data_IF_502464252161
#
_entry.id   IF_502464252161
#
_cell.length_a   1.000
_cell.length_b   1.000
_cell.length_c   1.000
_cell.angle_alpha   90.00
_cell.angle_beta   90.00
_cell.angle_gamma   90.00
#
_symmetry.space_group_name_H-M   'P 1'
#
loop_
_entity.id
_entity.type
_entity.pdbx_description
1 polymer ?
#
# COMPACT_ATOMS: atom_id res chain seq x y z
N UNK A 1 -26.93 9.31 -16.77
CA UNK A 1 -25.75 8.92 -15.53
C UNK A 1 -25.91 7.53 -15.11
N UNK A 2 -25.70 6.68 -15.83
CA UNK A 2 -26.35 5.14 -15.55
C UNK A 2 -25.47 5.04 -14.20
N UNK A 3 -26.16 5.23 -12.75
CA UNK A 3 -25.81 4.77 -11.26
C UNK A 3 -25.52 2.96 -12.04
N UNK A 4 -24.39 2.42 -11.85
CA UNK A 4 -23.98 0.96 -11.69
C UNK A 4 -24.12 0.74 -10.58
N UNK A 5 -24.69 -0.56 -9.74
CA UNK A 5 -24.78 -1.14 -9.15
C UNK A 5 -23.59 -1.83 -7.92
N UNK A 6 -23.56 -1.86 -6.73
CA UNK A 6 -22.22 -2.53 -5.95
C UNK A 6 -21.95 -3.77 -6.77
N UNK A 7 -22.82 -5.07 -6.79
CA UNK A 7 -22.32 -6.32 -7.29
C UNK A 7 -21.55 -5.83 -8.39
N UNK A 8 -22.48 -5.21 -9.55
CA UNK A 8 -22.04 -4.72 -10.93
C UNK A 8 -20.33 -4.15 -10.66
N UNK A 9 -20.30 -3.58 -10.24
CA UNK A 9 -18.66 -3.00 -10.00
C UNK A 9 -17.74 -3.98 -9.38
N UNK A 10 -17.97 -4.76 -8.31
CA UNK A 10 -17.44 -6.06 -8.18
C UNK A 10 -16.66 -7.01 -9.05
N UNK A 11 -17.70 -7.12 -10.03
CA UNK A 11 -17.97 -8.54 -11.26
C UNK A 11 -17.27 -7.37 -12.36
N UNK A 12 -16.85 -6.12 -12.55
CA UNK A 12 -16.36 -5.78 -13.49
C UNK A 12 -15.03 -5.52 -13.18
N UNK A 13 -14.42 -5.33 -11.75
CA UNK A 13 -13.29 -4.92 -11.75
C UNK A 13 -12.49 -6.46 -11.37
N UNK A 14 -13.24 -7.30 -10.93
CA UNK A 14 -12.35 -8.91 -10.80
C UNK A 14 -12.16 -8.96 -12.65
N UNK A 15 -13.17 -9.33 -13.79
CA UNK A 15 -13.44 -9.32 -14.56
C UNK A 15 -11.84 -8.41 -15.55
N UNK A 16 -11.98 -7.57 -15.46
CA UNK A 16 -10.40 -6.38 -15.53
C UNK A 16 -9.97 -6.95 -15.07
N UNK A 17 -9.31 -7.12 -13.58
CA UNK A 17 -7.95 -7.69 -13.20
C UNK A 17 -7.54 -9.25 -13.72
N UNK A 18 -8.48 -9.68 -14.19
CA UNK A 18 -8.54 -10.94 -14.35
C UNK A 18 -7.99 -11.06 -15.90
N UNK A 19 -8.60 -10.09 -16.83
CA UNK A 19 -8.03 -9.88 -18.05
C UNK A 19 -6.32 -9.48 -17.99
N UNK A 20 -5.73 -8.85 -16.62
CA UNK A 20 -4.84 -8.47 -16.40
C UNK A 20 -3.21 -9.63 -16.07
N UNK A 21 -4.23 -10.36 -15.84
CA UNK A 21 -3.37 -11.90 -15.11
C UNK A 21 -3.30 -12.86 -16.31
N UNK A 22 -4.26 -12.87 -17.45
CA UNK A 22 -4.08 -13.49 -18.83
C UNK A 22 -2.99 -12.83 -19.21
N UNK A 23 -2.76 -11.79 -19.27
CA UNK A 23 -1.28 -11.39 -20.48
C UNK A 23 -0.45 -11.50 -18.92
N UNK A 24 0.69 -12.35 -20.32
CA UNK A 24 2.00 -12.22 -19.76
C UNK A 24 2.52 -11.16 -20.03
N UNK A 25 3.53 -10.65 -19.36
CA UNK A 25 4.76 -9.82 -19.81
C UNK A 25 5.77 -10.42 -20.02
N UNK A 26 7.01 -10.78 -21.06
CA UNK A 26 7.72 -11.05 -20.86
C UNK A 26 8.67 -10.59 -21.39
N UNK A 27 10.41 -11.18 -20.42
CA UNK A 27 11.43 -10.18 -20.67
C UNK A 27 11.73 -9.98 -21.99
N UNK A 28 11.57 -10.70 -23.09
CA UNK A 28 12.44 -10.45 -24.59
C UNK A 28 11.27 -8.86 -24.78
N UNK A 29 10.02 -8.89 -24.50
CA UNK A 29 9.61 -7.47 -24.79
C UNK A 29 10.05 -6.53 -24.25
N UNK A 30 10.61 -6.31 -22.91
CA UNK A 30 11.57 -5.31 -22.45
C UNK A 30 12.81 -5.08 -23.17
N UNK A 31 13.55 -5.55 -23.22
CA UNK A 31 14.44 -5.31 -24.52
C UNK A 31 14.35 -5.05 -26.10
N UNK A 32 13.29 -5.22 -26.48
CA UNK A 32 13.22 -5.20 -28.04
C UNK A 32 11.99 -3.89 -28.15
N UNK A 33 12.75 -2.45 -28.79
CA UNK A 33 12.24 -1.13 -28.93
C UNK A 33 10.51 -1.34 -28.89
N UNK A 34 10.04 -1.87 -30.28
CA UNK A 34 8.54 -2.14 -30.61
C UNK A 34 7.65 -2.42 -28.60
N UNK A 35 7.96 -3.89 -28.64
CA UNK A 35 7.72 -4.35 -26.96
C UNK A 35 7.75 -3.41 -26.02
N UNK A 36 8.90 -2.62 -26.25
CA UNK A 36 8.52 -1.68 -24.78
C UNK A 36 7.88 -1.04 -24.82
N UNK A 37 7.79 -0.18 -25.89
CA UNK A 37 6.44 1.07 -25.87
C UNK A 37 5.79 0.22 -25.69
N UNK A 38 4.90 -1.10 -26.19
CA UNK A 38 3.71 -1.82 -25.93
C UNK A 38 3.39 -1.86 -24.63
N UNK A 39 4.37 -2.61 -24.31
CA UNK A 39 4.48 -2.53 -22.62
C UNK A 39 4.10 -1.77 -21.75
N UNK A 40 4.89 -0.52 -22.48
CA UNK A 40 4.43 0.75 -21.60
C UNK A 40 3.17 1.55 -21.84
N UNK A 41 2.72 1.33 -22.62
CA UNK A 41 1.59 1.60 -23.01
C UNK A 41 0.23 0.63 -22.38
N UNK A 42 0.49 -0.51 -22.70
CA UNK A 42 -0.34 -1.20 -21.66
C UNK A 42 -0.99 -1.25 -20.75
N UNK A 43 0.55 -1.14 -19.74
CA UNK A 43 0.68 -0.61 -18.43
C UNK A 43 -0.01 0.46 -17.92
N UNK A 44 0.24 1.96 -18.53
CA UNK A 44 0.14 3.00 -18.46
C UNK A 44 -1.94 3.15 -18.58
N UNK A 45 -2.45 2.67 -19.41
CA UNK A 45 -3.66 2.22 -19.71
C UNK A 45 -4.46 1.37 -18.94
N UNK A 46 -3.96 0.59 -17.91
CA UNK A 46 -4.25 -0.63 -16.85
C UNK A 46 -4.19 0.84 -16.16
N UNK A 47 -3.17 1.41 -15.46
CA UNK A 47 -3.06 2.17 -14.54
C UNK A 47 -4.31 2.84 -14.21
N UNK A 48 -4.05 3.90 -15.51
CA UNK A 48 -5.01 4.65 -15.43
C UNK A 48 -7.31 4.17 -15.35
N UNK A 49 -7.32 2.76 -15.73
CA UNK A 49 -8.28 1.95 -14.81
C UNK A 49 -8.73 1.43 -14.43
N UNK A 50 -7.79 1.19 -13.84
CA UNK A 50 -7.54 0.65 -12.43
C UNK A 50 -7.86 1.76 -11.00
N UNK A 51 -7.11 3.30 -11.65
CA UNK A 51 -7.32 4.26 -10.53
C UNK A 51 -8.94 4.99 -11.11
N UNK A 52 -9.30 4.37 -12.23
CA UNK A 52 -11.36 4.96 -12.21
C UNK A 52 -11.96 4.07 -11.40
N UNK A 53 -11.61 3.04 -11.09
CA UNK A 53 -12.20 1.57 -10.93
C UNK A 53 -12.15 2.18 -9.09
N UNK A 54 -10.91 2.45 -8.17
CA UNK A 54 -10.69 2.51 -7.55
C UNK A 54 -11.46 3.86 -7.19
N UNK A 55 -11.47 5.12 -7.68
CA UNK A 55 -12.55 6.36 -7.25
C UNK A 55 -13.91 5.55 -7.52
N UNK A 56 -14.39 5.10 -8.36
CA UNK A 56 -15.87 4.56 -8.04
C UNK A 56 -15.84 3.33 -6.91
N UNK A 57 -15.45 2.85 -6.45
CA UNK A 57 -15.19 1.76 -5.31
C UNK A 57 -15.48 3.02 -3.79
N UNK A 58 -14.44 4.19 -3.79
CA UNK A 58 -14.34 4.91 -2.96
C UNK A 58 -16.00 5.90 -2.90
N UNK A 59 -16.09 6.33 -3.62
CA UNK A 59 -17.59 6.99 -3.64
C UNK A 59 -18.68 5.72 -3.11
N UNK A 60 -18.86 5.09 -3.36
CA UNK A 60 -19.60 3.91 -2.69
C UNK A 60 -19.42 3.36 -1.42
N UNK A 61 -18.57 3.94 -0.55
CA UNK A 61 -18.35 3.46 0.79
C UNK A 61 -17.51 2.43 0.57
N UNK A 62 -16.72 1.69 -0.05
CA UNK A 62 -15.79 0.97 -0.22
C UNK A 62 -15.13 0.83 0.65
N UNK A 63 -14.09 2.10 0.92
CA UNK A 63 -13.04 2.48 2.12
C UNK A 63 -13.74 1.60 3.93
N UNK A 64 -15.01 2.13 3.69
CA UNK A 64 -15.41 1.41 5.07
C UNK A 64 -16.50 0.59 5.17
N UNK A 65 -16.55 -0.28 4.85
CA UNK A 65 -17.88 -1.71 4.55
C UNK A 65 -18.67 -1.70 5.21
N UNK A 66 -18.05 -2.18 6.89
CA UNK A 66 -18.56 -2.37 7.80
C UNK A 66 -19.77 -1.50 8.46
N UNK A 67 -19.60 -0.04 7.98
CA UNK A 67 -20.32 0.72 8.72
C UNK A 67 -21.85 0.56 9.41
N UNK A 68 -22.03 -0.33 8.01
CA UNK A 68 -23.79 -0.76 8.50
C UNK A 68 -23.95 -2.30 9.23
N UNK A 69 -22.39 -2.99 9.32
CA UNK A 69 -22.94 -4.35 9.93
C UNK A 69 -22.75 -3.63 11.71
N UNK A 70 -21.88 -2.84 12.10
CA UNK A 70 -22.09 -1.79 13.15
C UNK A 70 -23.81 -1.45 13.77
N UNK A 71 -24.39 -1.28 13.34
CA UNK A 71 -25.96 -0.97 13.29
C UNK A 71 -26.59 -2.57 13.69
N UNK A 72 -26.27 -3.45 13.40
CA UNK A 72 -26.57 -5.10 13.93
C UNK A 72 -26.05 -5.62 15.06
N UNK A 73 -25.21 -4.94 15.69
CA UNK A 73 -24.57 -5.37 16.79
C UNK A 73 -25.07 -5.96 17.58
N UNK A 74 -24.29 -6.82 18.68
CA UNK A 74 -25.53 -7.57 19.75
C UNK A 74 -26.72 -7.26 20.21
N UNK A 75 -28.08 -7.79 19.98
CA UNK A 75 -29.13 -7.21 20.58
C UNK A 75 -28.44 -6.87 22.19
N UNK A 76 -29.41 -5.14 22.32
CA UNK A 76 -29.15 -4.86 23.53
C UNK A 76 -30.51 -6.17 24.78
N UNK A 77 -30.13 -6.56 25.69
CA UNK A 77 -30.78 -7.56 26.55
C UNK A 77 -32.25 -7.22 26.61
N UNK A 78 -32.90 -8.36 25.90
CA UNK A 78 -34.26 -8.12 25.89
C UNK A 78 -35.38 -9.35 24.97
N UNK A 79 -36.12 -9.71 25.54
CA UNK A 79 -36.69 -11.13 25.50
C UNK A 79 -36.74 -11.12 23.93
N UNK A 80 -35.66 -11.69 22.78
CA UNK A 80 -35.95 -11.85 21.23
C UNK A 80 -36.42 -13.23 21.37
N UNK A 81 -37.49 -13.92 20.48
CA UNK A 81 -37.51 -15.31 20.49
C UNK A 81 -35.91 -16.35 20.02
N UNK A 82 -36.17 -16.95 19.29
CA UNK A 82 -35.10 -18.08 18.93
C UNK A 82 -34.65 -17.76 17.49
N UNK A 83 -35.82 -17.80 16.50
CA UNK A 83 -36.31 -17.50 15.57
C UNK A 83 -35.82 -16.01 15.12
N UNK A 84 -35.70 -15.41 15.54
CA UNK A 84 -35.66 -13.85 15.38
C UNK A 84 -34.11 -13.44 15.81
N UNK A 85 -33.48 -14.50 16.66
CA UNK A 85 -31.71 -14.63 16.80
C UNK A 85 -31.19 -15.14 15.94
N UNK A 86 -31.89 -16.32 14.77
CA UNK A 86 -31.58 -17.07 13.90
C UNK A 86 -31.17 -16.21 12.78
N UNK A 87 -32.19 -15.26 12.53
CA UNK A 87 -32.54 -14.72 11.20
C UNK A 87 -31.12 -13.07 11.45
N UNK A 88 -31.68 -12.83 12.81
CA UNK A 88 -30.23 -11.40 12.62
C UNK A 88 -28.80 -12.26 12.32
N UNK A 89 -29.07 -13.19 13.50
CA UNK A 89 -27.53 -13.68 12.81
C UNK A 89 -27.30 -14.03 11.38
N UNK A 90 -28.09 -14.69 10.73
CA UNK A 90 -27.57 -14.81 9.36
C UNK A 90 -27.65 -13.31 8.24
N UNK A 91 -28.68 -12.60 8.75
CA UNK A 91 -28.39 -11.24 7.92
C UNK A 91 -26.82 -10.10 8.53
N UNK A 92 -26.42 -10.88 9.61
CA UNK A 92 -25.26 -10.24 9.94
C UNK A 92 -24.33 -10.70 9.33
N UNK A 93 -24.39 -12.35 9.24
CA UNK A 93 -23.10 -12.95 8.02
C UNK A 93 -23.29 -12.59 6.97
N UNK A 94 -24.48 -12.80 6.09
CA UNK A 94 -24.42 -11.98 4.97
C UNK A 94 -24.11 -10.38 4.65
N UNK A 95 -24.61 -9.38 5.81
CA UNK A 95 -23.69 -8.28 5.50
C UNK A 95 -21.80 -8.11 5.72
N UNK A 96 -21.94 -9.25 6.22
CA UNK A 96 -20.07 -9.61 6.91
C UNK A 96 -19.78 -10.07 5.78
N UNK A 97 -20.13 -10.76 5.13
CA UNK A 97 -20.06 -11.51 3.50
C UNK A 97 -19.82 -10.38 2.54
N UNK A 98 -20.88 -9.70 2.00
CA UNK A 98 -20.86 -8.42 1.46
C UNK A 98 -19.44 -7.46 1.77
N UNK A 99 -19.33 -6.95 3.24
CA UNK A 99 -18.17 -6.32 3.52
C UNK A 99 -16.95 -6.83 3.48
N UNK A 100 -16.52 -8.32 3.60
CA UNK A 100 -15.15 -8.76 3.04
C UNK A 100 -14.91 -8.82 1.37
N UNK A 101 -15.83 -8.86 0.87
CA UNK A 101 -15.91 -8.51 -0.91
C UNK A 101 -15.83 -7.65 -1.25
N UNK A 102 -16.44 -6.52 -0.76
CA UNK A 102 -16.17 -4.94 -0.98
C UNK A 102 -14.52 -4.58 -0.45
N UNK A 103 -14.13 -5.14 0.77
CA UNK A 103 -12.85 -4.63 1.14
C UNK A 103 -11.54 -5.53 0.06
N UNK A 104 -12.04 -6.98 0.01
CA UNK A 104 -10.81 -7.41 -0.78
C UNK A 104 -10.57 -7.69 -2.26
N UNK A 105 -11.62 -7.00 -2.87
CA UNK A 105 -11.57 -5.89 -3.88
C UNK A 105 -10.93 -5.46 -4.32
N UNK A 106 -11.16 -3.96 -3.31
CA UNK A 106 -10.48 -2.93 -3.07
C UNK A 106 -8.99 -3.25 -2.82
N UNK A 107 -8.54 -3.81 -1.92
CA UNK A 107 -7.27 -4.66 -2.02
C UNK A 107 -6.40 -4.79 -3.16
N UNK A 108 -6.75 -5.62 -3.80
CA UNK A 108 -6.40 -6.32 -4.89
C UNK A 108 -6.09 -5.12 -5.90
N UNK A 109 -7.05 -3.92 -6.01
CA UNK A 109 -6.95 -2.68 -6.78
C UNK A 109 -6.04 -2.27 -6.27
N UNK A 110 -5.83 -2.10 -4.77
CA UNK A 110 -4.69 -1.16 -4.69
C UNK A 110 -3.54 -1.76 -5.20
N UNK A 111 -3.20 -2.85 -5.00
CA UNK A 111 -2.08 -3.99 -4.37
C UNK A 111 -1.88 -3.54 -6.55
N UNK A 112 -2.55 -3.73 -7.32
CA UNK A 112 -2.07 -3.96 -8.55
C UNK A 112 -1.85 -2.63 -9.03
N UNK A 113 -2.85 -1.13 -8.50
CA UNK A 113 -1.61 -0.07 -8.80
C UNK A 113 -0.59 0.13 -8.09
N UNK A 114 -0.34 0.12 -7.36
CA UNK A 114 1.41 -0.02 -6.85
C UNK A 114 2.48 -0.93 -7.76
N UNK A 115 2.24 -2.07 -7.88
CA UNK A 115 2.59 -2.70 -8.65
C UNK A 115 2.64 -1.86 -9.93
N UNK A 116 1.49 -1.80 -10.98
CA UNK A 116 1.80 -0.99 -12.32
C UNK A 116 2.84 0.51 -12.05
N UNK A 117 2.48 1.42 -11.17
CA UNK A 117 3.37 2.41 -10.62
C UNK A 117 5.01 1.79 -10.67
N UNK A 118 5.27 0.81 -10.38
CA UNK A 118 6.75 0.37 -9.73
C UNK A 118 7.20 -0.05 -11.52
N UNK A 119 6.53 -0.45 -12.07
CA UNK A 119 6.58 -1.23 -13.01
C UNK A 119 6.87 -0.15 -13.97
N UNK A 120 6.05 1.25 -14.11
CA UNK A 120 6.09 2.13 -15.23
C UNK A 120 7.29 2.78 -14.28
N UNK A 121 7.57 3.32 -13.46
CA UNK A 121 9.12 3.84 -12.81
C UNK A 121 10.06 3.08 -13.30
N UNK A 122 10.68 1.65 -13.71
CA UNK A 122 11.17 0.57 -14.34
C UNK A 122 11.54 1.32 -15.37
N UNK A 123 10.33 1.43 -15.79
CA UNK A 123 10.65 1.55 -17.37
C UNK A 123 10.76 2.93 -17.99
N UNK A 124 10.10 4.14 -17.20
CA UNK A 124 10.62 5.42 -17.25
C UNK A 124 12.06 5.85 -17.39
N UNK A 125 12.96 4.93 -16.45
CA UNK A 125 14.39 5.08 -16.21
C UNK A 125 14.90 4.00 -17.15
N UNK A 126 13.90 2.84 -17.39
CA UNK A 126 15.03 1.75 -18.53
C UNK A 126 15.12 2.29 -20.25
N UNK A 127 14.44 3.56 -20.60
CA UNK A 127 14.44 4.19 -22.00
C UNK A 127 13.73 5.13 -22.29
N UNK A 128 14.42 6.03 -23.08
CA UNK A 128 13.89 7.32 -23.43
C UNK A 128 13.49 7.24 -24.88
N UNK A 129 12.76 7.98 -25.42
CA UNK A 129 11.91 8.16 -26.97
C UNK A 129 13.09 9.33 -27.50
N UNK A 130 14.00 9.27 -28.61
CA UNK A 130 14.00 9.72 -29.19
C UNK A 130 14.07 9.92 -30.79
N UNK A 131 13.25 11.29 -30.47
CA UNK A 131 12.76 11.71 -32.20
C UNK A 131 14.53 12.19 -33.49
N UNK A 132 14.63 11.33 -34.67
CA UNK A 132 15.83 10.98 -35.18
C UNK A 132 15.80 12.78 -36.50
N UNK A 133 14.48 12.77 -36.49
CA UNK A 133 14.71 14.27 -37.10
C UNK A 133 14.50 15.75 -36.44
N UNK A 134 13.76 15.54 -35.29
CA UNK A 134 14.10 16.85 -34.46
C UNK A 134 14.81 16.39 -33.64
N UNK A 135 15.57 15.87 -32.82
CA UNK A 135 16.41 15.21 -32.29
C UNK A 135 16.22 16.03 -30.49
N UNK A 136 15.17 15.52 -30.43
CA UNK A 136 14.34 15.77 -28.82
C UNK A 136 14.70 14.36 -28.64
N UNK A 137 14.87 14.68 -27.33
CA UNK A 137 14.79 13.37 -26.32
C UNK A 137 13.26 13.34 -25.70
N UNK A 138 12.40 12.28 -25.39
CA UNK A 138 11.26 12.43 -24.48
C UNK A 138 11.39 11.53 -23.54
N UNK A 139 10.92 11.78 -22.31
CA UNK A 139 10.50 10.97 -21.20
C UNK A 139 9.22 10.34 -21.65
N UNK A 140 8.95 8.83 -21.62
CA UNK A 140 7.59 8.01 -21.65
C UNK A 140 6.45 8.81 -21.26
N UNK A 141 6.77 9.21 -20.09
CA UNK A 141 5.26 10.07 -19.29
C UNK A 141 5.52 10.76 -19.95
N UNK A 142 5.81 11.83 -20.18
CA UNK A 142 5.67 13.23 -20.52
C UNK A 142 4.51 13.02 -22.21
N UNK A 143 4.79 12.44 -22.88
CA UNK A 143 3.77 11.88 -24.53
C UNK A 143 2.77 11.44 -23.81
N UNK A 144 1.45 11.89 -24.35
CA UNK A 144 0.19 10.78 -24.36
C UNK A 144 0.56 9.50 -25.16
N UNK A 145 -0.50 8.61 -25.13
CA UNK A 145 -0.57 7.47 -25.42
C UNK A 145 -0.44 7.08 -27.04
N UNK A 146 -0.93 8.21 -27.60
CA UNK A 146 -1.17 8.13 -29.29
C UNK A 146 0.18 8.55 -29.74
N UNK A 147 1.16 9.39 -28.91
CA UNK A 147 2.42 10.00 -29.69
C UNK A 147 3.35 9.35 -28.81
N UNK A 148 3.22 7.91 -27.97
CA UNK A 148 4.54 6.74 -27.90
C UNK A 148 5.33 6.28 -29.06
N UNK A 149 4.25 6.75 -30.21
CA UNK A 149 5.37 6.10 -31.50
C UNK A 149 6.14 7.16 -32.66
N UNK A 150 4.79 8.05 -32.47
CA UNK A 150 5.30 9.10 -33.66
C UNK A 150 5.61 10.59 -32.90
N UNK A 151 6.48 11.23 -33.25
CA UNK A 151 6.42 12.78 -33.29
C UNK A 151 5.97 13.84 -33.63
N UNK A 152 5.89 15.02 -32.82
CA UNK A 152 5.13 16.28 -33.99
C UNK A 152 5.57 16.58 -35.06
N UNK A 153 6.81 16.32 -35.82
CA UNK A 153 7.70 16.01 -36.79
C UNK A 153 7.20 15.04 -38.29
N UNK A 154 6.13 14.03 -37.24
CA UNK A 154 5.49 13.14 -38.19
C UNK A 154 6.19 11.70 -38.20
N UNK A 155 8.23 11.89 -37.62
CA UNK A 155 8.69 10.40 -37.54
C UNK A 155 8.48 10.01 -36.45
N UNK A 156 8.73 8.31 -37.02
CA UNK A 156 8.73 7.82 -35.78
C UNK A 156 9.72 7.79 -34.51
N UNK A 157 9.36 7.37 -33.29
CA UNK A 157 10.43 7.75 -32.29
C UNK A 157 11.25 6.59 -32.36
N UNK A 158 12.78 6.48 -31.82
CA UNK A 158 13.29 5.70 -31.51
C UNK A 158 13.28 5.40 -30.01
N UNK A 159 13.45 4.57 -29.43
CA UNK A 159 13.85 3.99 -28.40
C UNK A 159 15.39 3.36 -27.88
N UNK A 160 15.67 4.52 -27.22
CA UNK A 160 17.10 4.42 -26.36
C UNK A 160 17.58 3.93 -24.86
N UNK A 161 17.61 2.76 -24.95
CA UNK A 161 18.04 2.17 -23.47
C UNK A 161 19.62 2.76 -22.89
N UNK A 162 18.97 3.25 -21.56
CA UNK A 162 19.61 4.03 -21.06
C UNK A 162 20.79 2.60 -19.86
N UNK A 163 21.53 3.43 -19.93
CA UNK A 163 22.52 2.12 -19.13
C UNK A 163 23.07 2.52 -17.27
N UNK A 164 21.83 3.33 -16.55
CA UNK A 164 21.94 3.74 -15.55
C UNK A 164 21.59 2.55 -14.58
N UNK A 165 21.90 2.69 -13.39
CA UNK A 165 22.21 1.61 -12.12
C UNK A 165 20.52 1.69 -11.38
N UNK A 166 19.67 2.70 -11.95
CA UNK A 166 18.50 2.78 -11.04
C UNK A 166 17.50 1.74 -11.39
N UNK A 167 17.39 1.07 -12.07
CA UNK A 167 16.36 0.54 -13.25
C UNK A 167 16.61 -1.34 -12.52
N UNK A 168 15.52 -2.07 -12.52
CA UNK A 168 15.39 -3.39 -13.02
C UNK A 168 13.87 -3.90 -13.68
N UNK A 169 13.97 -3.66 -15.02
CA UNK A 169 12.89 -4.07 -15.65
C UNK A 169 12.59 -5.38 -15.60
N UNK A 170 13.62 -6.54 -15.05
CA UNK A 170 13.64 -7.98 -14.89
C UNK A 170 12.56 -8.51 -13.91
N UNK A 171 12.10 -7.23 -12.97
CA UNK A 171 11.43 -7.69 -11.72
C UNK A 171 9.48 -7.24 -12.14
N UNK A 172 9.63 -6.63 -13.69
CA UNK A 172 8.04 -6.30 -14.15
C UNK A 172 7.00 -7.23 -14.35
N UNK A 173 7.62 -8.57 -14.66
CA UNK A 173 6.89 -9.86 -14.90
C UNK A 173 6.54 -10.74 -13.50
N UNK A 174 7.39 -9.86 -12.71
CA UNK A 174 7.16 -11.05 -11.17
C UNK A 174 5.82 -10.03 -9.75
N UNK A 175 6.00 -8.75 -10.59
CA UNK A 175 4.91 -7.66 -9.62
C UNK A 175 3.77 -8.53 -9.82
N UNK A 176 2.58 -8.17 -8.80
CA UNK A 176 1.49 -8.51 -8.60
C UNK A 176 0.13 -7.34 -9.43
N UNK A 177 0.76 -7.68 -10.74
CA UNK A 177 0.21 -6.54 -11.99
C UNK A 177 -1.66 -6.94 -11.89
N UNK A 178 -2.30 -7.99 -11.28
CA UNK A 178 -3.58 -8.29 -11.24
C UNK A 178 -4.25 -8.30 -9.47
N UNK A 179 -3.55 -7.51 -9.00
CA UNK A 179 -3.53 -7.70 -7.35
C UNK A 179 -3.32 -9.08 -6.92
N UNK A 180 -2.58 -9.90 -7.48
CA UNK A 180 -2.53 -11.65 -6.69
C UNK A 180 -1.60 -11.95 -5.73
N UNK A 181 -1.38 -10.78 -5.14
CA UNK A 181 -0.35 -10.98 -4.49
C UNK A 181 -0.48 -11.59 -3.38
N UNK A 182 -1.74 -12.38 -2.91
CA UNK A 182 -2.17 -13.24 -2.11
C UNK A 182 -1.71 -14.30 -2.52
N UNK A 183 -1.40 -14.65 -4.04
CA UNK A 183 -1.75 -16.18 -4.75
C UNK A 183 -0.40 -16.07 -4.46
N UNK A 184 0.53 -14.94 -4.99
CA UNK A 184 1.96 -15.53 -4.98
C UNK A 184 2.95 -15.29 -3.86
N UNK A 185 2.13 -15.10 -2.60
CA UNK A 185 2.56 -15.08 -1.30
C UNK A 185 2.38 -17.01 -1.08
N UNK A 186 1.15 -17.50 -0.92
CA UNK A 186 0.74 -18.54 -0.89
C UNK A 186 1.80 -19.49 -1.53
N UNK A 187 2.05 -19.73 -2.53
CA UNK A 187 2.86 -19.58 -3.28
C UNK A 187 4.05 -20.10 -3.05
N UNK A 188 4.26 -19.63 -2.20
CA UNK A 188 5.97 -19.13 -1.48
C UNK A 188 6.27 -20.67 -0.84
N UNK A 189 7.52 -20.83 -1.23
CA UNK A 189 8.20 -22.20 0.00
C UNK A 189 8.25 -21.37 1.49
N UNK A 190 8.83 -22.21 2.12
CA UNK A 190 8.84 -21.71 3.71
C UNK A 190 9.84 -20.86 3.72
N UNK A 191 11.30 -21.40 3.00
CA UNK A 191 12.71 -20.08 3.19
C UNK A 191 12.21 -19.09 1.88
N UNK A 192 11.53 -19.35 1.17
CA UNK A 192 11.14 -17.82 0.44
C UNK A 192 10.37 -17.05 0.89
N UNK A 193 9.42 -17.47 2.19
CA UNK A 193 8.35 -16.41 2.93
C UNK A 193 9.09 -16.13 4.21
N UNK A 194 10.09 -17.04 4.24
CA UNK A 194 10.80 -15.62 5.52
C UNK A 194 11.85 -14.88 4.78
N UNK A 195 12.96 -14.93 3.79
CA UNK A 195 13.38 -13.53 3.01
C UNK A 195 12.32 -12.56 2.73
N UNK A 196 11.04 -12.99 2.27
CA UNK A 196 9.74 -12.05 2.02
C UNK A 196 9.55 -11.02 3.08
N UNK A 197 9.27 -11.68 4.48
CA UNK A 197 9.27 -11.37 6.03
C UNK A 197 10.13 -10.43 6.19
N UNK A 198 11.64 -10.88 6.04
CA UNK A 198 13.09 -9.80 6.25
C UNK A 198 12.92 -8.91 5.13
N UNK A 199 12.83 -8.70 4.06
CA UNK A 199 12.65 -8.01 3.18
C UNK A 199 11.29 -6.52 3.58
N UNK A 200 10.20 -7.45 3.88
CA UNK A 200 9.35 -6.50 4.59
C UNK A 200 9.41 -5.38 5.66
N UNK A 201 10.47 -6.19 6.67
CA UNK A 201 11.08 -5.40 7.65
C UNK A 201 11.35 -4.47 7.05
N UNK A 202 12.47 -4.67 6.56
CA UNK A 202 14.08 -4.11 6.19
C UNK A 202 13.61 -2.85 5.44
N UNK A 203 12.46 -2.38 4.51
CA UNK A 203 11.79 -1.71 3.90
C UNK A 203 10.57 -0.99 4.97
N UNK A 204 10.46 -1.68 5.49
CA UNK A 204 9.61 -0.80 6.84
C UNK A 204 10.32 -0.16 7.94
N UNK A 205 11.85 -0.17 7.87
CA UNK A 205 13.13 0.68 8.49
C UNK A 205 12.44 0.47 10.41
N UNK A 206 12.14 -1.09 10.52
CA UNK A 206 12.09 -1.31 12.05
C UNK A 206 13.16 -0.76 12.92
N UNK A 207 14.13 -0.65 12.72
CA UNK A 207 15.15 -0.61 13.41
C UNK A 207 15.88 1.16 14.12
N UNK A 208 15.82 1.90 13.35
CA UNK A 208 15.94 3.26 13.16
C UNK A 208 15.38 4.54 13.43
N UNK A 209 13.77 4.64 14.12
CA UNK A 209 13.46 5.48 14.76
C UNK A 209 14.28 6.27 15.35
N UNK A 210 14.17 7.69 15.41
CA UNK A 210 14.70 8.61 16.41
C UNK A 210 13.65 8.68 17.14
N UNK A 211 13.82 8.44 19.10
CA UNK A 211 13.01 8.78 20.17
C UNK A 211 12.33 10.12 19.92
N UNK A 212 11.02 10.22 19.95
CA UNK A 212 9.95 11.53 20.00
C UNK A 212 9.82 11.67 21.49
N UNK A 213 9.26 10.82 22.16
CA UNK A 213 8.82 10.99 23.67
C UNK A 213 9.20 9.55 24.00
N UNK A 214 9.02 9.68 25.81
CA UNK A 214 9.10 8.59 26.29
C UNK A 214 7.63 9.09 27.22
N UNK A 215 6.61 7.72 28.12
CA UNK A 215 6.04 7.86 28.81
C UNK A 215 6.23 6.96 29.94
N UNK A 216 6.72 7.35 31.19
CA UNK A 216 6.88 7.57 32.43
C UNK A 216 6.13 7.11 33.37
N UNK A 217 6.21 5.97 34.56
CA UNK A 217 5.83 6.16 35.44
C UNK A 217 6.22 6.35 36.75
N UNK A 218 6.12 7.79 37.26
CA UNK A 218 7.21 7.91 38.28
C UNK A 218 7.15 7.82 39.81
N UNK A 219 7.44 7.53 40.82
CA UNK A 219 6.96 7.38 41.75
C UNK A 219 7.48 8.08 43.08
N UNK A 220 6.79 8.58 43.53
CA UNK A 220 7.09 10.41 44.29
C UNK A 220 6.59 10.00 45.76
N UNK A 221 7.76 10.55 46.54
CA UNK A 221 7.40 10.51 48.24
C UNK A 221 6.49 12.07 48.21
N UNK A 222 5.41 11.75 48.96
CA UNK A 222 4.48 12.80 49.34
C UNK A 222 4.11 12.23 50.84
N UNK A 223 4.35 13.38 51.85
CA UNK A 223 3.89 13.05 53.18
C UNK A 223 3.55 11.93 53.76
N UNK A 224 4.89 11.11 53.31
CA UNK A 224 5.13 10.15 53.88
C UNK A 224 4.66 8.53 53.24
N UNK A 225 3.52 8.99 52.03
CA UNK A 225 3.15 7.85 51.14
C UNK A 225 4.01 8.11 50.08
N UNK A 226 4.21 6.65 49.09
CA UNK A 226 4.85 6.61 48.27
C UNK A 226 3.25 7.06 47.04
N UNK A 227 3.34 7.85 45.97
CA UNK A 227 2.39 8.32 45.06
C UNK A 227 3.34 7.95 43.43
N UNK A 228 2.21 6.88 42.49
CA UNK A 228 2.01 6.76 41.55
C UNK A 228 2.13 8.39 40.35
N UNK A 229 2.69 8.54 39.72
CA UNK A 229 1.97 9.25 38.16
C UNK A 229 2.70 9.32 37.40
N UNK A 230 1.77 8.87 35.99
CA UNK A 230 2.05 9.26 34.66
C UNK A 230 2.34 10.30 34.24
N UNK A 231 3.94 10.47 33.47
CA UNK A 231 4.15 11.72 32.98
C UNK A 231 4.75 11.29 31.13
N UNK A 232 4.54 12.29 30.75
CA UNK A 232 4.95 11.96 29.04
C UNK A 232 5.85 13.36 28.89
N UNK A 233 7.24 12.64 28.41
CA UNK A 233 8.40 13.77 27.57
C UNK A 233 8.26 13.74 26.25
N UNK A 234 8.21 14.59 25.86
CA UNK A 234 8.55 15.16 24.22
C UNK A 234 10.03 15.19 24.44
N UNK A 235 10.46 14.67 23.16
CA UNK A 235 11.92 15.29 22.57
C UNK A 235 13.18 14.94 23.43
N UNK A 236 12.80 13.27 23.75
CA UNK A 236 13.92 12.64 24.99
C UNK A 236 15.32 12.72 24.50
N UNK A 237 15.56 13.02 23.14
CA UNK A 237 16.90 12.22 22.27
C UNK A 237 17.66 13.93 22.65
N UNK A 238 17.09 14.82 22.85
CA UNK A 238 17.83 15.82 23.56
C UNK A 238 17.70 16.66 25.03
N UNK A 239 16.73 15.88 25.65
CA UNK A 239 16.45 15.98 27.13
C UNK A 239 16.49 15.33 27.95
N UNK A 240 17.80 15.45 29.11
CA UNK A 240 17.68 15.07 30.03
C UNK A 240 16.77 14.64 30.81
N UNK A 241 15.52 13.56 31.18
CA UNK A 241 14.45 13.60 31.63
C UNK A 241 14.55 12.99 33.34
N UNK A 242 15.93 12.61 33.26
CA UNK A 242 15.96 12.73 34.98
C UNK A 242 16.18 13.81 35.52
N UNK A 243 16.94 15.03 34.93
CA UNK A 243 17.26 16.34 35.81
C UNK A 243 15.85 17.20 35.77
N UNK A 244 14.66 16.89 34.48
CA UNK A 244 13.61 17.55 34.88
C UNK A 244 12.50 17.00 35.28
N UNK A 245 12.67 15.56 35.79
CA UNK A 245 12.08 14.76 37.05
C UNK A 245 12.41 15.36 38.24
N UNK A 246 13.89 15.23 38.38
CA UNK A 246 13.83 15.86 39.98
C UNK A 246 13.69 17.37 39.89
N UNK A 247 13.91 18.31 38.77
CA UNK A 247 13.38 19.48 39.05
C UNK A 247 11.55 19.50 39.49
N UNK A 248 11.01 18.74 38.86
CA UNK A 248 9.25 18.94 39.10
C UNK A 248 8.66 17.92 40.15
N UNK A 249 9.43 16.81 40.80
CA UNK A 249 9.18 16.33 41.69
C UNK A 249 9.97 16.16 43.26
N UNK A 250 10.96 16.72 43.20
CA UNK A 250 12.34 16.54 43.43
C UNK A 250 13.31 15.57 43.52
N UNK A 251 14.35 15.24 44.36
CA UNK A 251 15.56 14.63 44.50
C UNK A 251 15.06 13.07 44.80
N UNK A 252 13.99 12.71 44.89
CA UNK A 252 13.67 11.48 46.34
C UNK A 252 12.60 10.90 44.88
N UNK A 253 12.27 11.88 43.68
CA UNK A 253 11.23 10.70 42.65
C UNK A 253 11.89 10.15 42.16
N UNK A 254 11.57 8.84 41.63
CA UNK A 254 12.07 7.17 41.21
C UNK A 254 11.11 7.09 39.88
N UNK A 255 12.47 6.74 38.74
CA UNK A 255 11.47 5.95 37.65
C UNK A 255 11.22 4.67 37.95
N UNK A 256 9.79 3.88 37.77
CA UNK A 256 9.42 2.48 37.86
C UNK A 256 8.98 2.30 36.57
N UNK A 257 9.13 2.65 35.86
CA UNK A 257 8.66 2.15 34.67
C UNK A 257 9.09 3.11 33.09
N UNK A 258 9.54 3.26 32.31
CA UNK A 258 9.77 4.20 31.07
C UNK A 258 9.50 3.62 29.56
N UNK A 259 8.88 4.14 28.81
CA UNK A 259 8.20 3.41 27.31
C UNK A 259 8.68 4.42 26.22
N UNK A 260 9.22 4.22 25.66
CA UNK A 260 10.08 4.76 24.60
C UNK A 260 8.81 5.03 23.65
N UNK A 261 8.91 5.92 22.93
CA UNK A 261 7.82 6.29 21.11
C UNK A 261 8.72 6.76 20.56
N UNK A 262 8.91 5.91 19.48
CA UNK A 262 9.62 6.44 18.22
C UNK A 262 8.77 6.73 17.20
N UNK A 263 9.74 7.61 16.52
CA UNK A 263 8.98 8.13 15.39
C UNK A 263 9.59 6.98 14.18
N UNK A 264 9.02 6.12 13.62
CA UNK A 264 9.48 5.20 12.47
C UNK A 264 9.91 6.15 11.66
N UNK A 265 10.80 5.85 11.23
CA UNK A 265 11.19 6.23 9.94
C UNK A 265 11.13 4.96 9.16
N UNK A 266 10.21 5.07 7.92
CA UNK A 266 9.81 4.23 6.77
C UNK A 266 10.22 4.43 5.69
N UNK A 267 11.40 3.84 4.94
CA UNK A 267 11.93 3.71 3.87
C UNK A 267 10.47 3.74 2.89
N UNK A 268 9.95 3.02 2.97
CA UNK A 268 8.37 3.09 2.30
C UNK A 268 7.25 2.38 3.45
N UNK A 269 6.03 3.59 2.99
CA UNK A 269 5.43 3.87 3.82
C UNK A 269 4.08 2.56 3.98
N UNK A 270 3.96 2.87 2.81
CA UNK A 270 2.69 1.88 1.41
C UNK A 270 3.00 0.05 1.52
N UNK A 271 2.01 0.45 1.87
CA UNK A 271 2.07 -1.41 2.41
C UNK A 271 1.94 -2.15 1.22
N UNK A 272 1.19 -1.61 -0.12
CA UNK A 272 1.23 -2.25 -1.14
C UNK A 272 2.47 -2.10 -2.21
N UNK A 273 3.14 -1.08 -2.10
CA UNK A 273 4.47 -1.13 -2.49
C UNK A 273 5.03 -1.91 -1.95
N UNK A 274 5.51 -2.05 -1.00
CA UNK A 274 6.19 -3.04 -0.33
C UNK A 274 6.04 -4.29 -0.52
N UNK A 275 4.65 -4.31 -0.64
CA UNK A 275 4.64 -5.97 -0.64
C UNK A 275 4.96 -6.34 -1.94
N UNK A 276 4.83 -5.61 -3.28
CA UNK A 276 5.36 -5.82 -4.75
C UNK A 276 6.82 -5.61 -4.96
N UNK A 277 7.26 -4.79 -4.34
CA UNK A 277 8.67 -4.57 -4.40
C UNK A 277 9.67 -6.29 -3.69
N UNK A 278 9.07 -6.53 -2.41
CA UNK A 278 9.03 -7.86 -1.83
C UNK A 278 8.69 -9.16 -2.78
N UNK A 279 7.87 -9.07 -3.79
CA UNK A 279 7.32 -10.43 -4.70
C UNK A 279 8.02 -10.25 -5.65
N UNK A 280 8.38 -9.26 -6.30
CA UNK A 280 9.12 -8.85 -7.86
C UNK A 280 10.91 -9.15 -7.76
#
# INVERSE_FOLDING_TARGET
>A
MIKMEEPALIAKSEKFLESIKTHKINLDNLIDPKGFVETYAYLRSNLMKLQKIKKRMELKGFKTPYRSVAIYGPPLKGELKAEDLHDIRRQAQYFRMKASLKKNILDRVNSAIASHKIALGHLEEHGTLTCPRCRRVFKLGELPENRLRECECGSTLQVKFEEGNIKRPEIIPHLPLSGDYMVKISQLTPWARESFKKIIRLLKDEKSGTITSATMIVKIPKSGRWIRKKMTIEDIDHIDYEEKLKQEYGPHARIEFIQFHRRKSTIINDRHIRTALALG
#
